data_IF_876775809230
#
_entry.id   IF_876775809230
#
_cell.length_a   1.000
_cell.length_b   1.000
_cell.length_c   1.000
_cell.angle_alpha   90.00
_cell.angle_beta   90.00
_cell.angle_gamma   90.00
#
_symmetry.space_group_name_H-M   'P 1'
#
loop_
_entity.id
_entity.type
_entity.pdbx_description
1 polymer ?
#
# COMPACT_ATOMS: atom_id res chain seq x y z
N UNK A 1 -15.14 33.24 19.06
CA UNK A 1 -14.39 31.75 18.94
C UNK A 1 -13.73 31.28 17.81
N UNK A 2 -12.45 31.48 17.66
CA UNK A 2 -11.53 30.96 16.27
C UNK A 2 -12.04 29.36 16.20
N UNK A 3 -12.13 29.09 15.03
CA UNK A 3 -12.52 27.41 14.99
C UNK A 3 -11.68 26.61 15.18
N UNK A 4 -11.17 26.02 15.84
CA UNK A 4 -9.68 25.50 15.92
C UNK A 4 -9.79 24.12 14.40
N UNK A 5 -8.91 24.21 13.72
CA UNK A 5 -8.78 23.64 12.25
C UNK A 5 -8.41 22.04 13.22
N UNK A 6 -9.34 21.07 12.48
CA UNK A 6 -8.87 20.08 13.40
C UNK A 6 -8.02 19.39 12.26
N UNK A 7 -6.79 19.16 12.85
CA UNK A 7 -5.61 18.34 12.25
C UNK A 7 -6.09 16.89 11.74
N UNK A 8 -5.88 16.32 10.81
CA UNK A 8 -6.31 15.09 10.16
C UNK A 8 -5.90 14.12 11.24
N UNK A 9 -6.97 13.19 11.80
CA UNK A 9 -7.13 12.09 12.92
C UNK A 9 -5.73 11.15 12.71
N UNK A 10 -5.06 11.28 13.35
CA UNK A 10 -3.77 10.30 13.48
C UNK A 10 -4.08 9.08 14.18
N UNK A 11 -4.49 8.01 13.69
CA UNK A 11 -4.68 6.66 14.54
C UNK A 11 -3.73 6.38 15.54
N UNK A 12 -2.02 6.52 15.20
CA UNK A 12 -1.10 6.11 15.84
C UNK A 12 0.04 6.80 16.23
N UNK A 13 -0.51 8.20 16.05
CA UNK A 13 0.33 9.77 16.26
C UNK A 13 0.58 10.43 17.64
N UNK A 14 -0.10 9.68 18.11
CA UNK A 14 -0.46 10.41 19.67
C UNK A 14 0.46 8.79 20.52
N UNK A 15 0.08 7.75 20.03
CA UNK A 15 0.74 6.42 20.89
C UNK A 15 1.70 6.14 20.69
N UNK A 16 2.69 5.67 21.94
CA UNK A 16 4.28 4.97 21.70
C UNK A 16 4.25 3.77 20.97
N UNK A 17 5.21 3.98 19.92
CA UNK A 17 4.83 2.81 18.79
C UNK A 17 6.76 2.41 19.32
N UNK A 18 6.05 0.70 19.00
CA UNK A 18 7.01 -0.27 19.53
C UNK A 18 8.15 0.07 18.65
N UNK A 19 8.95 -1.46 18.64
CA UNK A 19 10.02 -1.51 17.03
C UNK A 19 9.16 -2.17 15.78
N UNK A 20 8.06 -2.79 16.29
CA UNK A 20 7.42 -3.26 15.16
C UNK A 20 6.00 -3.22 15.11
N UNK A 21 5.33 -2.81 14.42
CA UNK A 21 3.46 -2.69 14.59
C UNK A 21 3.21 -3.03 13.26
N UNK A 22 2.31 -4.05 13.11
CA UNK A 22 1.71 -5.13 12.24
C UNK A 22 0.71 -4.22 11.98
N UNK A 23 0.09 -4.31 10.69
CA UNK A 23 -0.53 -3.66 9.87
C UNK A 23 -1.98 -4.57 9.17
N UNK A 24 -1.51 -5.81 8.77
CA UNK A 24 -2.64 -6.71 8.30
C UNK A 24 -1.61 -8.15 8.52
N UNK A 25 -2.34 -8.65 8.99
CA UNK A 25 -1.98 -10.08 9.17
C UNK A 25 -3.38 -10.97 8.75
N UNK A 26 -3.22 -11.96 7.94
CA UNK A 26 -4.06 -12.60 7.28
C UNK A 26 -4.55 -13.60 8.17
N UNK A 27 -3.89 -14.19 9.23
CA UNK A 27 -4.18 -15.02 10.05
C UNK A 27 -4.51 -14.61 11.61
N UNK A 28 -4.68 -12.95 11.43
CA UNK A 28 -5.66 -12.13 12.84
C UNK A 28 -7.14 -12.59 12.58
N UNK A 29 -7.87 -12.83 13.84
CA UNK A 29 -8.55 -12.75 14.21
C UNK A 29 -9.86 -11.52 13.76
N UNK A 30 -9.24 -10.97 13.41
CA UNK A 30 -9.77 -9.45 12.65
C UNK A 30 -9.06 -8.88 11.65
N UNK A 31 -8.79 -9.46 10.27
CA UNK A 31 -7.84 -9.04 9.55
C UNK A 31 -7.80 -7.14 9.23
N UNK A 32 -8.87 -7.29 9.21
CA UNK A 32 -9.37 -5.65 8.65
C UNK A 32 -9.85 -4.78 9.59
N UNK A 33 -9.41 -4.47 10.83
CA UNK A 33 -10.04 -3.73 11.98
C UNK A 33 -9.58 -2.43 11.23
N UNK A 34 -8.49 -2.03 10.74
CA UNK A 34 -7.51 -1.06 9.99
C UNK A 34 -7.93 -0.55 8.66
N UNK A 35 -8.56 -1.10 7.70
CA UNK A 35 -8.85 -1.31 6.45
C UNK A 35 -10.47 -1.70 5.87
N UNK A 36 -10.18 -0.13 4.92
CA UNK A 36 -11.28 -0.25 3.73
C UNK A 36 -11.40 -0.93 2.58
N UNK A 37 -12.50 -1.15 1.80
CA UNK A 37 -12.35 -1.63 0.95
C UNK A 37 -13.05 -0.71 -0.55
N UNK A 38 -12.56 -1.39 -1.87
CA UNK A 38 -13.03 -0.71 -2.52
C UNK A 38 -13.07 -1.89 -3.65
N UNK A 39 -14.36 -2.02 -4.21
CA UNK A 39 -14.12 -2.99 -5.63
C UNK A 39 -14.89 -2.16 -6.46
N UNK A 40 -14.26 -2.44 -7.42
CA UNK A 40 -14.80 -2.43 -8.86
C UNK A 40 -16.48 -2.41 -9.42
N UNK A 41 -17.40 -1.38 -8.89
CA UNK A 41 -18.45 -1.25 -9.02
C UNK A 41 -19.38 -1.19 -10.74
N UNK A 42 -18.39 -1.81 -11.68
CA UNK A 42 -18.58 -1.57 -12.95
C UNK A 42 -18.38 -3.23 -13.51
N UNK A 43 -17.48 -3.78 -12.68
CA UNK A 43 -17.63 -5.19 -13.08
C UNK A 43 -17.20 -6.00 -11.68
N UNK A 44 -18.57 -6.35 -11.13
CA UNK A 44 -18.94 -6.81 -9.84
C UNK A 44 -18.43 -8.54 -10.18
N UNK A 45 -18.44 -9.32 -10.65
CA UNK A 45 -17.94 -11.00 -11.12
C UNK A 45 -16.86 -10.98 -11.24
N UNK A 46 -15.78 -9.39 -11.55
CA UNK A 46 -14.56 -10.02 -12.00
C UNK A 46 -13.56 -9.43 -11.30
N UNK A 47 -13.89 -8.47 -10.41
CA UNK A 47 -13.55 -7.60 -9.53
C UNK A 47 -13.95 -8.69 -8.18
N UNK A 48 -12.51 -8.91 -6.98
CA UNK A 48 -13.08 -9.36 -5.60
C UNK A 48 -11.79 -9.32 -5.12
N UNK A 49 -12.64 -9.49 -3.52
CA UNK A 49 -11.90 -8.99 -2.42
C UNK A 49 -12.55 -10.11 -1.27
N UNK A 50 -11.41 -11.65 -1.11
CA UNK A 50 -11.50 -12.52 -0.39
C UNK A 50 -10.55 -13.21 0.38
N UNK A 51 -11.18 -13.19 1.56
CA UNK A 51 -9.95 -14.03 2.55
C UNK A 51 -10.10 -15.51 2.32
N UNK A 52 -8.70 -16.08 1.95
CA UNK A 52 -8.99 -17.60 1.62
C UNK A 52 -7.83 -18.59 1.98
N UNK A 53 -8.12 -19.28 2.02
CA UNK A 53 -6.91 -20.47 2.36
C UNK A 53 -6.22 -20.72 0.75
N UNK A 54 -5.28 -20.75 0.92
CA UNK A 54 -4.27 -20.49 -0.34
C UNK A 54 -4.04 -21.62 -1.17
N UNK A 55 -4.05 -22.78 -0.53
CA UNK A 55 -4.21 -24.48 -1.10
C UNK A 55 -5.30 -24.93 -1.71
N UNK A 56 -6.53 -24.63 -1.08
CA UNK A 56 -7.66 -25.36 -1.60
C UNK A 56 -8.58 -24.02 -1.92
N UNK A 57 -8.25 -23.04 -2.14
CA UNK A 57 -9.05 -21.28 -2.63
C UNK A 57 -10.62 -21.74 -1.99
N UNK A 58 -10.35 -21.96 -0.99
CA UNK A 58 -11.85 -22.37 0.23
C UNK A 58 -11.69 -20.64 0.52
N UNK A 59 -13.06 -20.45 0.73
CA UNK A 59 -13.21 -19.49 1.37
C UNK A 59 -12.92 -19.47 3.14
N UNK A 60 -12.15 -18.55 3.69
CA UNK A 60 -11.47 -18.60 5.33
C UNK A 60 -12.78 -18.12 5.67
N UNK A 61 -12.66 -18.67 7.74
CA UNK A 61 -14.08 -18.45 8.65
C UNK A 61 -14.49 -16.66 8.56
N UNK A 62 -13.23 -16.13 8.29
CA UNK A 62 -13.27 -14.59 8.65
C UNK A 62 -13.33 -13.69 7.32
N UNK A 63 -13.72 -14.17 6.08
CA UNK A 63 -13.70 -13.48 5.28
C UNK A 63 -15.10 -12.19 5.38
N UNK A 64 -14.85 -11.04 4.68
CA UNK A 64 -15.74 -10.23 5.07
C UNK A 64 -16.81 -10.38 4.29
N UNK A 65 -17.13 -11.44 3.31
CA UNK A 65 -18.18 -11.67 2.55
C UNK A 65 -18.86 -10.70 1.66
N UNK A 66 -18.03 -9.68 0.79
CA UNK A 66 -17.85 -8.44 0.10
C UNK A 66 -18.07 -8.57 -1.32
N UNK A 67 -17.67 -9.92 -1.74
CA UNK A 67 -17.27 -10.28 -3.32
C UNK A 67 -18.59 -10.61 -3.79
N UNK A 68 -19.03 -10.92 -4.76
CA UNK A 68 -20.30 -11.40 -5.58
C UNK A 68 -19.84 -13.06 -5.41
N UNK A 69 -21.18 -13.33 -5.19
CA UNK A 69 -20.61 -14.88 -5.02
C UNK A 69 -20.31 -15.96 -6.31
N UNK A 70 -20.00 -15.14 -7.96
CA UNK A 70 -19.86 -16.12 -8.81
C UNK A 70 -18.46 -15.93 -8.78
N UNK A 71 -17.64 -15.41 -7.95
CA UNK A 71 -15.74 -15.21 -8.46
C UNK A 71 -15.53 -16.02 -7.81
N UNK A 72 -14.34 -16.99 -8.49
CA UNK A 72 -13.63 -17.98 -8.39
C UNK A 72 -12.10 -17.72 -8.47
N UNK A 73 -11.80 -18.81 -7.58
CA UNK A 73 -9.90 -18.38 -7.10
C UNK A 73 -9.35 -19.91 -7.82
N UNK A 74 -7.90 -19.71 -7.10
CA UNK A 74 -7.02 -20.89 -7.23
C UNK A 74 -5.38 -20.31 -6.80
N UNK A 75 -4.79 -21.47 -5.77
CA UNK A 75 -3.87 -21.04 -5.25
C UNK A 75 -2.99 -22.20 -4.32
N UNK A 76 -2.17 -22.11 -3.67
CA UNK A 76 -1.23 -23.11 -3.69
C UNK A 76 -0.46 -22.56 -1.62
N UNK A 77 -0.88 -22.49 -0.72
CA UNK A 77 -0.43 -22.82 0.78
C UNK A 77 -1.47 -23.07 1.61
N UNK A 78 -1.73 -23.54 3.20
CA UNK A 78 -2.90 -24.26 4.22
C UNK A 78 -3.08 -22.89 4.92
N UNK A 79 -2.51 -21.67 4.60
CA UNK A 79 -2.93 -20.97 5.34
C UNK A 79 -4.32 -19.82 4.42
N UNK A 80 -4.77 -19.14 5.57
CA UNK A 80 -5.28 -18.02 5.00
C UNK A 80 -4.71 -16.85 4.49
N UNK A 81 -5.13 -16.43 3.09
CA UNK A 81 -4.72 -15.14 2.46
C UNK A 81 -5.96 -14.41 1.79
N UNK A 82 -5.48 -12.84 2.11
CA UNK A 82 -6.15 -12.05 0.61
C UNK A 82 -5.57 -12.13 -0.04
N UNK A 83 -6.69 -12.35 -1.36
CA UNK A 83 -6.92 -12.24 -2.36
C UNK A 83 -8.01 -11.21 -3.18
N UNK A 84 -6.47 -10.46 -3.37
CA UNK A 84 -7.52 -9.17 -4.59
C UNK A 84 -7.35 -9.43 -5.93
N UNK A 85 -8.29 -9.39 -6.56
CA UNK A 85 -8.37 -9.23 -8.32
C UNK A 85 -9.01 -8.50 -8.85
N UNK A 86 -9.02 -7.80 -10.12
CA UNK A 86 -10.25 -7.34 -11.02
C UNK A 86 -8.92 -6.68 -12.24
N UNK A 87 -9.94 -6.78 -13.40
CA UNK A 87 -9.25 -6.70 -14.76
C UNK A 87 -8.79 -4.94 -14.68
N UNK A 88 -9.62 -4.19 -13.91
CA UNK A 88 -9.12 -2.77 -13.31
C UNK A 88 -8.55 -2.63 -12.18
N UNK A 89 -7.64 -2.78 -12.44
CA UNK A 89 -6.29 -2.86 -11.16
C UNK A 89 -6.66 -1.48 -10.16
N UNK A 90 -6.84 -0.07 -10.54
CA UNK A 90 -6.66 0.84 -10.15
C UNK A 90 -7.96 1.44 -9.01
N UNK A 91 -9.59 0.25 -9.85
CA UNK A 91 -10.53 0.29 -8.94
C UNK A 91 -11.18 -0.87 -8.13
N UNK A 92 -10.11 -1.74 -7.70
CA UNK A 92 -9.77 -2.92 -6.54
C UNK A 92 -8.56 -2.68 -5.26
N UNK A 93 -9.20 -2.57 -4.41
CA UNK A 93 -7.99 -2.13 -3.47
C UNK A 93 -8.57 -2.50 -2.41
N UNK A 94 -7.76 -2.19 -1.24
CA UNK A 94 -7.53 -2.08 0.19
C UNK A 94 -6.88 -1.08 0.81
N UNK A 95 -7.43 -0.44 1.50
CA UNK A 95 -6.89 0.87 2.00
C UNK A 95 -7.11 0.83 3.86
N UNK A 96 -5.26 1.36 4.09
CA UNK A 96 -5.56 1.87 5.76
C UNK A 96 -4.99 3.14 5.84
N UNK A 97 -5.36 4.05 6.85
CA UNK A 97 -6.70 3.97 7.22
C UNK A 97 -7.99 4.04 6.62
N UNK A 98 -8.81 3.13 7.19
CA UNK A 98 -10.26 2.82 6.20
C UNK A 98 -10.62 4.59 5.82
N UNK A 99 -10.21 5.75 6.72
CA UNK A 99 -11.02 7.29 6.22
C UNK A 99 -10.19 7.96 5.48
N UNK A 100 -10.33 8.58 4.34
CA UNK A 100 -9.18 9.10 3.73
C UNK A 100 -8.97 10.18 3.81
N UNK A 101 -9.47 10.75 5.10
CA UNK A 101 -9.72 12.38 6.04
C UNK A 101 -8.10 11.58 7.39
N UNK A 102 -8.08 10.84 7.55
CA UNK A 102 -7.57 9.94 8.56
C UNK A 102 -5.92 9.36 8.44
N UNK A 103 -4.93 9.83 8.91
CA UNK A 103 -3.49 9.08 9.09
C UNK A 103 -3.25 8.10 9.90
N UNK A 104 -2.14 6.99 9.32
CA UNK A 104 -1.88 6.01 10.28
C UNK A 104 -0.77 7.00 11.69
N UNK A 105 0.55 8.00 11.02
CA UNK A 105 1.11 8.33 11.97
C UNK A 105 1.95 7.45 12.43
N UNK A 106 2.22 6.18 11.51
CA UNK A 106 3.72 5.76 12.05
C UNK A 106 4.54 6.31 11.70
N UNK A 107 6.29 6.29 12.68
CA UNK A 107 7.27 7.01 12.72
C UNK A 107 8.24 5.74 12.22
N UNK A 108 7.61 4.67 12.21
CA UNK A 108 8.45 3.32 11.46
C UNK A 108 9.09 3.88 10.12
N UNK A 109 10.44 3.83 9.76
CA UNK A 109 10.74 3.89 8.42
C UNK A 109 10.56 2.57 7.33
N UNK A 110 10.28 2.04 8.01
CA UNK A 110 10.69 0.49 7.17
C UNK A 110 9.42 0.00 7.28
N UNK A 111 8.69 -0.39 5.55
CA UNK A 111 7.35 -1.05 5.83
C UNK A 111 7.56 -2.33 4.68
N UNK A 112 7.34 -3.31 5.81
CA UNK A 112 7.11 -4.62 4.48
C UNK A 112 5.89 -5.30 4.28
N UNK A 113 6.46 -5.77 3.04
CA UNK A 113 4.80 -6.70 2.11
C UNK A 113 5.28 -7.81 2.38
N UNK A 114 4.69 -8.84 2.86
CA UNK A 114 4.76 -10.18 2.43
C UNK A 114 3.21 -10.61 1.42
N UNK A 115 3.40 -10.41 0.55
CA UNK A 115 2.94 -11.46 -1.12
C UNK A 115 3.58 -11.58 -2.35
N UNK A 116 2.11 -12.71 -2.99
CA UNK A 116 2.47 -12.97 -4.11
C UNK A 116 1.81 -12.67 -4.84
N UNK A 117 2.02 -12.45 -6.75
CA UNK A 117 1.45 -12.15 -7.50
C UNK A 117 0.54 -12.97 -7.93
N UNK A 118 -1.06 -12.70 -8.69
CA UNK A 118 -1.73 -13.68 -8.62
C UNK A 118 -1.74 -13.59 -10.46
N UNK A 119 -1.05 -15.44 -10.73
CA UNK A 119 -0.73 -14.87 -12.23
C UNK A 119 0.35 -14.44 -12.91
N UNK A 120 1.90 -14.80 -13.39
CA UNK A 120 2.50 -14.49 -13.79
C UNK A 120 2.03 -13.26 -14.85
N UNK A 121 1.07 -13.05 -15.67
CA UNK A 121 0.97 -12.06 -16.45
C UNK A 121 0.20 -11.15 -15.67
N UNK A 122 -0.30 -11.36 -14.57
CA UNK A 122 -1.33 -9.97 -14.34
C UNK A 122 -0.81 -8.61 -13.80
N UNK A 123 -0.86 -7.47 -13.80
CA UNK A 123 -0.08 -6.60 -13.10
C UNK A 123 -0.49 -6.40 -11.96
N UNK A 124 0.36 -5.82 -11.10
CA UNK A 124 -0.38 -5.23 -9.55
C UNK A 124 0.80 -3.76 -9.11
N UNK A 125 0.02 -3.44 -8.11
CA UNK A 125 0.48 -2.74 -7.78
C UNK A 125 0.38 -2.28 -6.17
N UNK A 126 0.81 -1.54 -5.27
CA UNK A 126 0.59 -1.01 -3.95
C UNK A 126 1.72 0.52 -3.96
N UNK A 127 0.52 1.22 -2.88
CA UNK A 127 1.32 2.37 -2.67
C UNK A 127 1.22 2.56 -1.25
N UNK A 128 2.29 3.61 -0.67
CA UNK A 128 2.44 4.03 0.56
C UNK A 128 2.55 5.45 0.84
N UNK A 129 1.81 6.13 1.55
CA UNK A 129 1.67 7.54 1.48
C UNK A 129 2.73 8.00 2.89
N UNK A 130 3.30 8.98 2.63
CA UNK A 130 4.02 9.36 3.88
C UNK A 130 4.19 10.80 3.54
N UNK A 131 4.39 11.44 5.21
CA UNK A 131 4.69 12.79 5.41
C UNK A 131 6.30 13.39 5.74
N UNK A 132 6.54 14.68 5.67
CA UNK A 132 7.76 15.15 6.28
C UNK A 132 7.27 15.76 7.26
N UNK A 133 8.42 16.51 7.79
CA UNK A 133 8.47 17.19 9.38
C UNK A 133 8.08 18.56 9.05
N UNK A 134 7.77 19.24 7.86
CA UNK A 134 7.19 19.98 7.57
C UNK A 134 5.39 19.92 7.18
N UNK A 135 4.76 18.87 7.46
CA UNK A 135 3.65 18.63 6.93
C UNK A 135 3.22 17.93 5.72
N UNK A 136 4.02 18.18 4.68
CA UNK A 136 4.06 18.07 3.35
C UNK A 136 3.56 16.33 2.71
N UNK A 137 3.22 16.10 2.12
CA UNK A 137 2.52 15.20 1.40
C UNK A 137 2.73 14.18 0.14
N UNK A 138 3.39 13.06 1.00
CA UNK A 138 3.67 12.38 -0.71
C UNK A 138 3.29 10.70 -0.65
N UNK A 139 3.84 10.01 -2.15
CA UNK A 139 3.21 8.75 -1.87
C UNK A 139 4.52 8.31 -2.48
N UNK A 140 4.66 6.61 -2.19
CA UNK A 140 5.86 6.01 -2.95
C UNK A 140 4.97 4.76 -3.54
N UNK A 141 4.69 4.75 -5.03
CA UNK A 141 3.82 3.99 -5.33
C UNK A 141 4.97 2.39 -5.84
N UNK A 142 4.69 1.38 -6.15
CA UNK A 142 5.67 0.56 -6.29
C UNK A 142 4.36 -0.78 -7.20
N UNK A 143 5.19 -1.29 -8.71
CA UNK A 143 4.02 -1.43 -9.48
C UNK A 143 5.08 -2.50 -10.50
N UNK A 144 4.65 -3.89 -10.80
CA UNK A 144 5.15 -4.76 -11.51
C UNK A 144 5.20 -4.46 -13.13
N UNK A 145 4.41 -3.33 -13.38
CA UNK A 145 4.57 -3.09 -15.02
C UNK A 145 5.11 -1.56 -15.26
N UNK A 146 5.96 -0.70 -13.94
CA UNK A 146 6.87 -0.01 -14.60
C UNK A 146 8.31 0.01 -14.58
N UNK A 147 9.04 0.34 -15.48
CA UNK A 147 9.73 -0.05 -16.41
C UNK A 147 11.12 0.77 -15.90
N UNK A 148 10.81 2.12 -15.43
CA UNK A 148 12.28 2.87 -14.70
C UNK A 148 11.45 3.94 -13.52
N UNK A 149 11.85 4.29 -12.70
CA UNK A 149 11.71 4.94 -11.44
C UNK A 149 10.72 6.32 -12.55
N UNK A 150 9.85 7.31 -11.69
CA UNK A 150 8.97 8.44 -12.02
C UNK A 150 8.97 8.99 -11.27
N UNK A 151 8.94 10.54 -11.22
CA UNK A 151 8.42 11.27 -10.30
C UNK A 151 7.34 12.03 -10.91
N UNK A 152 6.07 11.76 -10.00
CA UNK A 152 4.90 12.73 -10.39
C UNK A 152 4.91 13.64 -9.44
N UNK A 153 4.55 15.20 -10.29
CA UNK A 153 4.49 16.16 -9.18
C UNK A 153 2.81 16.55 -9.44
N UNK A 154 2.12 17.13 -8.69
CA UNK A 154 0.47 17.61 -8.66
C UNK A 154 0.86 19.11 -9.18
N UNK A 155 0.35 19.43 -9.99
CA UNK A 155 0.12 21.03 -9.97
C UNK A 155 -0.44 21.62 -8.66
N UNK A 156 0.51 22.57 -8.01
CA UNK A 156 0.13 23.40 -7.15
C UNK A 156 -1.13 23.80 -7.95
N UNK A 157 -2.18 23.73 -7.59
CA UNK A 157 -3.59 25.42 -7.22
C UNK A 157 -3.01 26.23 -7.09
N UNK A 158 -2.49 27.21 -7.74
CA UNK A 158 -1.83 28.41 -7.59
C UNK A 158 -3.19 29.31 -8.16
N UNK A 159 -4.46 29.53 -7.76
CA UNK A 159 -5.54 29.97 -7.75
C UNK A 159 -5.55 31.35 -6.88
N UNK A 160 -4.48 32.43 -7.88
CA UNK A 160 -4.80 33.74 -7.14
C UNK A 160 -6.39 34.67 -6.82
N UNK A 161 -7.02 34.49 -5.79
CA UNK A 161 -8.02 34.82 -5.51
C UNK A 161 -9.26 34.25 -6.65
N UNK A 162 -10.17 33.56 -5.83
CA UNK A 162 -11.66 33.43 -6.15
C UNK A 162 -12.22 32.83 -4.89
N UNK A 163 -12.96 32.86 -4.33
CA UNK A 163 -13.76 32.34 -3.29
C UNK A 163 -14.63 31.32 -4.08
N UNK A 164 -14.46 30.24 -3.56
CA UNK A 164 -15.42 29.30 -3.61
C UNK A 164 -14.92 27.73 -3.59
N UNK A 165 -15.63 27.25 -2.37
CA UNK A 165 -15.86 25.74 -1.66
C UNK A 165 -14.45 24.82 -1.69
N UNK A 166 -14.15 24.86 -0.25
CA UNK A 166 -12.68 24.43 0.23
C UNK A 166 -12.82 22.91 -0.01
N UNK A 167 -13.17 21.93 -0.99
CA UNK A 167 -13.08 20.64 -1.17
C UNK A 167 -11.35 20.66 -1.38
N UNK A 168 -10.63 19.79 -1.14
CA UNK A 168 -9.34 19.10 -1.94
C UNK A 168 -8.12 19.46 -1.45
N UNK A 169 -8.18 19.70 0.00
CA UNK A 169 -6.98 19.57 0.65
C UNK A 169 -6.33 18.16 1.13
N UNK A 170 -6.86 17.37 0.76
CA UNK A 170 -5.83 16.10 1.22
C UNK A 170 -5.46 15.26 -0.24
N UNK A 171 -4.73 15.67 -0.96
CA UNK A 171 -4.04 15.52 -2.21
C UNK A 171 -2.62 15.34 -1.64
N UNK A 172 -2.05 14.00 -2.49
CA UNK A 172 -0.53 13.33 -2.55
C UNK A 172 0.07 14.62 -3.52
N UNK A 173 0.85 15.62 -2.83
CA UNK A 173 1.96 16.21 -3.71
C UNK A 173 2.97 16.03 -4.52
N UNK A 174 3.39 14.68 -4.12
CA UNK A 174 4.61 14.31 -5.14
C UNK A 174 3.96 12.81 -5.38
N UNK A 175 3.92 11.66 -6.18
CA UNK A 175 4.23 10.46 -6.49
C UNK A 175 5.59 10.28 -7.03
N UNK A 176 6.48 9.22 -6.22
CA UNK A 176 7.19 8.40 -6.54
C UNK A 176 7.14 7.41 -6.84
N UNK A 177 7.36 6.55 -8.40
CA UNK A 177 6.48 5.47 -8.91
C UNK A 177 7.69 4.39 -9.24
N UNK A 178 8.19 3.34 -8.99
CA UNK A 178 8.93 2.52 -8.81
C UNK A 178 8.50 1.07 -9.26
N UNK A 179 9.72 0.73 -9.91
CA UNK A 179 9.07 -0.33 -10.90
C UNK A 179 9.93 -2.01 -9.66
N UNK A 180 8.85 -2.76 -9.65
CA UNK A 180 9.26 -4.25 -9.27
C UNK A 180 9.33 -5.18 -10.19
N UNK A 181 10.59 -5.85 -10.20
CA UNK A 181 10.89 -7.02 -10.41
C UNK A 181 10.49 -8.33 -9.70
N UNK A 182 9.38 -9.31 -9.88
CA UNK A 182 9.28 -10.37 -9.33
C UNK A 182 10.26 -11.11 -9.43
N UNK A 183 11.16 -12.21 -8.76
CA UNK A 183 11.65 -12.96 -9.04
C UNK A 183 11.22 -14.17 -9.93
N UNK A 184 11.68 -14.76 -10.59
CA UNK A 184 11.29 -15.12 -11.68
C UNK A 184 10.98 -16.62 -10.90
N UNK A 185 10.10 -17.47 -11.86
CA UNK A 185 9.00 -18.81 -11.20
C UNK A 185 9.85 -19.75 -10.64
N UNK A 186 9.06 -20.36 -9.13
CA UNK A 186 9.93 -21.28 -8.73
C UNK A 186 10.33 -22.81 -9.87
N UNK A 187 9.46 -22.30 -10.89
CA UNK A 187 9.87 -23.39 -11.90
C UNK A 187 11.28 -23.03 -13.15
N UNK A 188 12.10 -21.93 -12.52
CA UNK A 188 13.00 -21.58 -12.78
C UNK A 188 14.36 -21.52 -12.22
N UNK A 189 14.24 -21.84 -10.95
CA UNK A 189 14.86 -21.81 -9.95
C UNK A 189 14.58 -22.50 -8.99
N UNK A 190 15.23 -24.13 -8.89
CA UNK A 190 15.12 -25.12 -8.25
C UNK A 190 15.20 -24.77 -6.22
N UNK A 191 15.56 -23.41 -6.17
CA UNK A 191 15.88 -23.07 -4.87
C UNK A 191 15.05 -22.61 -4.28
N UNK A 192 13.73 -21.84 -5.36
CA UNK A 192 12.83 -21.33 -4.44
C UNK A 192 11.50 -21.91 -4.45
N UNK A 193 11.13 -22.46 -2.91
CA UNK A 193 10.65 -23.26 -2.26
C UNK A 193 9.09 -22.36 -2.04
N UNK A 194 9.00 -21.40 -2.77
CA UNK A 194 7.78 -20.75 -2.66
C UNK A 194 7.64 -19.80 -3.60
N UNK A 195 6.10 -19.18 -4.72
CA UNK A 195 6.02 -18.16 -4.59
C UNK A 195 6.12 -16.98 -4.07
N UNK A 196 5.89 -17.20 -2.55
CA UNK A 196 5.34 -15.76 -1.24
C UNK A 196 7.03 -14.96 -1.81
N UNK A 197 6.79 -13.33 -1.36
CA UNK A 197 8.22 -12.73 -1.39
C UNK A 197 7.35 -11.96 -0.17
N UNK A 198 8.93 -11.14 0.06
CA UNK A 198 9.09 -10.06 1.08
C UNK A 198 9.45 -8.88 0.85
N UNK A 199 9.21 -8.13 0.36
CA UNK A 199 9.36 -6.68 0.01
C UNK A 199 9.55 -5.49 1.02
N UNK A 200 10.58 -4.70 1.39
CA UNK A 200 10.85 -3.95 2.60
C UNK A 200 11.35 -2.75 1.91
N UNK A 201 10.46 -1.33 2.00
CA UNK A 201 10.49 -0.24 1.68
C UNK A 201 10.90 0.81 2.68
N UNK A 202 12.38 0.97 2.02
CA UNK A 202 12.81 2.06 3.19
C UNK A 202 12.58 3.08 2.71
N UNK A 203 11.44 3.68 3.80
CA UNK A 203 10.76 5.49 3.37
C UNK A 203 11.64 6.83 3.75
N UNK A 204 13.08 6.48 4.48
CA UNK A 204 13.16 7.15 5.01
C UNK A 204 14.35 7.74 3.96
N UNK A 205 14.99 6.32 2.89
CA UNK A 205 15.76 6.70 1.76
C UNK A 205 15.51 7.18 0.54
N UNK A 206 14.07 5.93 0.69
CA UNK A 206 13.23 6.91 -0.61
C UNK A 206 13.05 8.29 -0.80
N UNK A 207 12.86 8.85 0.10
CA UNK A 207 11.93 10.20 0.59
C UNK A 207 12.93 11.52 0.31
N UNK A 208 14.12 11.17 0.57
CA UNK A 208 15.37 11.58 -1.17
C UNK A 208 14.95 11.90 -1.91
N UNK A 209 14.19 10.89 -3.09
CA UNK A 209 14.27 11.04 -4.39
C UNK A 209 13.08 11.87 -4.93
N UNK A 210 11.97 12.33 -3.85
CA UNK A 210 10.81 13.14 -4.01
C UNK A 210 11.11 14.61 -4.31
N UNK A 211 12.26 15.01 -4.12
CA UNK A 211 12.83 16.25 -5.05
C UNK A 211 13.93 15.67 -6.11
N UNK A 212 14.17 14.74 -6.67
CA UNK A 212 14.53 14.31 -7.66
C UNK A 212 14.46 14.38 -9.14
N UNK A 213 14.66 16.31 -9.21
CA UNK A 213 13.91 16.56 -10.51
C UNK A 213 14.58 15.71 -11.96
N UNK A 214 15.73 14.96 -11.62
CA UNK A 214 15.93 14.05 -12.62
C UNK A 214 14.71 12.68 -13.61
N UNK A 215 13.89 12.42 -12.25
CA UNK A 215 13.25 11.52 -12.38
C UNK A 215 11.74 11.91 -12.91
N UNK A 216 11.72 13.30 -13.13
CA UNK A 216 10.42 14.05 -13.77
C UNK A 216 10.27 14.03 -15.24
N UNK A 217 9.50 13.38 -15.21
CA UNK A 217 8.80 13.36 -17.02
C UNK A 217 9.30 14.96 -17.60
N UNK A 218 9.74 15.00 -18.83
CA UNK A 218 9.84 15.88 -19.45
C UNK A 218 9.27 16.87 -19.79
N UNK A 219 7.54 16.69 -19.77
CA UNK A 219 6.58 17.17 -19.93
C UNK A 219 6.11 17.90 -18.74
N UNK A 220 6.67 17.79 -17.61
CA UNK A 220 5.84 17.84 -16.27
C UNK A 220 6.23 19.58 -15.83
N UNK A 221 5.26 19.98 -15.81
CA UNK A 221 5.51 21.72 -14.70
C UNK A 221 6.65 21.36 -13.73
N UNK A 222 7.60 22.26 -13.31
CA UNK A 222 8.37 22.29 -12.04
C UNK A 222 7.75 23.15 -11.52
N UNK A 223 6.95 22.13 -10.25
CA UNK A 223 7.17 23.26 -9.09
C UNK A 223 8.08 22.30 -8.12
N UNK A 224 8.26 23.65 -7.25
CA UNK A 224 9.49 23.49 -6.36
C UNK A 224 9.14 22.25 -5.22
N UNK A 225 9.19 21.25 -5.79
CA UNK A 225 8.92 20.17 -4.86
C UNK A 225 10.15 19.82 -3.82
N UNK A 226 10.61 20.48 -2.95
CA UNK A 226 11.50 20.30 -1.89
C UNK A 226 10.84 19.61 -0.62
N UNK A 227 10.08 18.06 -1.12
CA UNK A 227 10.14 17.39 -0.13
C UNK A 227 10.92 17.00 1.18
N UNK A 228 10.72 17.17 2.50
CA UNK A 228 11.45 16.93 3.83
C UNK A 228 11.96 15.86 3.75
N UNK A 229 12.30 15.30 4.96
CA UNK A 229 13.07 14.26 5.67
C UNK A 229 11.77 13.05 5.86
N UNK A 230 11.82 12.43 5.66
CA UNK A 230 10.72 10.88 6.05
C UNK A 230 10.28 11.08 7.79
N UNK A 231 8.84 11.39 7.98
CA UNK A 231 8.91 11.72 8.91
C UNK A 231 7.45 10.63 9.97
N UNK A 232 6.41 10.46 8.91
CA UNK A 232 5.46 9.05 9.52
C UNK A 232 5.04 8.73 8.07
N UNK A 233 4.18 7.89 8.11
CA UNK A 233 3.36 7.01 7.29
C UNK A 233 2.17 7.50 7.13
N UNK A 234 1.69 8.03 6.45
CA UNK A 234 0.15 8.25 5.95
C UNK A 234 -1.04 7.33 5.78
N UNK A 235 -0.67 6.44 4.93
CA UNK A 235 -1.27 5.65 4.54
C UNK A 235 -0.90 4.45 3.68
N UNK A 236 -1.35 3.01 3.70
CA UNK A 236 -1.05 2.09 3.13
C UNK A 236 -2.52 1.62 2.15
N UNK A 237 -2.01 1.56 1.05
CA UNK A 237 -2.82 0.96 -0.15
C UNK A 237 -2.23 -0.53 -1.00
N UNK A 238 -3.02 -1.39 -1.49
CA UNK A 238 -2.71 -2.64 -2.11
C UNK A 238 -3.45 -2.69 -3.16
N UNK A 239 -3.70 -2.81 -4.00
CA UNK A 239 -4.55 -2.84 -5.61
C UNK A 239 -4.40 -4.19 -5.60
N UNK A 240 -5.35 -4.44 -6.97
CA UNK A 240 -5.61 -5.78 -7.32
C UNK A 240 -4.55 -6.56 -7.82
N UNK A 241 -4.86 -7.88 -8.10
CA UNK A 241 -3.96 -9.23 -8.66
C UNK A 241 -2.75 -9.70 -7.74
N UNK A 242 -2.99 -9.36 -6.50
CA UNK A 242 -2.18 -9.76 -5.44
C UNK A 242 -2.62 -10.63 -4.63
N UNK A 243 -1.77 -11.65 -3.95
CA UNK A 243 -2.87 -12.25 -2.54
C UNK A 243 -1.69 -11.63 -1.43
N UNK A 244 -1.75 -11.09 -0.15
CA UNK A 244 -1.61 -10.68 0.82
C UNK A 244 -1.41 -11.58 2.09
N UNK A 245 -0.41 -11.84 2.85
CA UNK A 245 -0.61 -12.48 4.07
C UNK A 245 -0.07 -11.41 4.92
N UNK A 246 0.83 -10.57 4.76
CA UNK A 246 1.23 -9.67 5.98
C UNK A 246 1.68 -8.47 5.79
N UNK A 247 1.60 -7.17 6.35
CA UNK A 247 2.22 -5.86 6.03
C UNK A 247 2.42 -6.00 8.03
N UNK A 248 3.50 -5.21 7.77
CA UNK A 248 4.28 -4.47 9.03
C UNK A 248 5.16 -3.03 8.70
N UNK A 249 4.85 -2.49 9.86
CA UNK A 249 6.23 -1.50 9.74
C UNK A 249 7.53 -1.87 11.22
N UNK A 250 8.78 -1.62 11.04
CA UNK A 250 9.84 -1.85 11.42
C UNK A 250 10.62 -1.10 11.69
N UNK A 251 11.62 -0.80 12.86
CA UNK A 251 12.41 0.21 13.14
C UNK A 251 13.53 -0.14 12.34
N UNK A 252 14.21 -1.29 12.39
CA UNK A 252 15.75 -1.54 11.85
C UNK A 252 15.61 -2.99 11.14
N UNK A 253 16.07 -3.27 10.14
CA UNK A 253 16.60 -4.90 9.67
C UNK A 253 17.64 -5.21 10.88
N UNK A 254 17.65 -6.99 10.77
CA UNK A 254 16.54 -7.59 10.31
C UNK A 254 15.04 -7.44 11.49
N UNK A 255 14.21 -7.66 10.60
CA UNK A 255 12.59 -7.35 11.53
C UNK A 255 11.83 -9.05 11.92
N UNK A 256 12.40 -9.64 11.80
CA UNK A 256 12.23 -11.16 12.12
C UNK A 256 12.46 -12.01 12.71
N UNK A 257 12.73 -11.00 14.01
CA UNK A 257 13.04 -11.73 15.56
C UNK A 257 11.92 -12.11 16.11
N UNK A 258 10.82 -11.56 15.38
CA UNK A 258 9.13 -12.19 15.87
C UNK A 258 8.73 -13.71 15.26
N UNK A 259 8.28 -14.30 15.71
CA UNK A 259 8.10 -15.43 15.32
C UNK A 259 7.00 -15.26 14.01
N UNK A 260 5.69 -14.43 14.28
CA UNK A 260 4.84 -13.69 13.65
C UNK A 260 5.27 -13.57 12.53
N UNK A 261 6.47 -13.02 12.17
CA UNK A 261 6.84 -12.26 10.94
C UNK A 261 7.89 -12.92 10.14
N UNK A 262 8.35 -14.30 10.63
CA UNK A 262 8.54 -15.47 9.54
C UNK A 262 8.15 -15.95 8.40
N UNK A 263 8.81 -16.26 7.13
CA UNK A 263 7.95 -16.76 5.82
C UNK A 263 7.54 -17.91 5.98
N UNK A 264 8.11 -19.07 7.17
CA UNK A 264 7.76 -20.41 7.21
C UNK A 264 7.53 -19.77 8.93
N UNK A 265 5.84 -20.10 9.48
CA UNK A 265 5.28 -20.11 10.59
C UNK A 265 4.76 -21.74 11.27
#
# INVERSE_FOLDING_TARGET
LMASEHAPCSLFGSVVQPEAVSLFSSTSSDPFALWAFHQDVALPEDSGIRLLIDETDETASNDPEITHPSFTTRGSSSDPVLHIQSPAIRDTFVRCPPNESAELGIELPLVTFQLRAIRSSRPFVFAVGIRDGAGRRAAIRVSSFQSEPKLYLSPTKRIAGQDGDGESRNGVEALLHLSLSMAAKPDQDETSLTAWQVFTLPLDRLAKHLSDTSLIDAGAIRSDANFGRFHSISFVKVYANVRLRRIWCSRRLPDHDLPEFQLFS
#
